data_IF_590130239710
#
_entry.id   IF_590130239710
#
_cell.length_a   1.000
_cell.length_b   1.000
_cell.length_c   1.000
_cell.angle_alpha   90.00
_cell.angle_beta   90.00
_cell.angle_gamma   90.00
#
_symmetry.space_group_name_H-M   'P 1'
#
loop_
_entity.id
_entity.type
_entity.pdbx_description
1 polymer ?
#
# COMPACT_ATOMS: atom_id res chain seq x y z
N UNK A 1 7.98 -5.75 1.89
CA UNK A 1 9.01 -5.15 1.06
C UNK A 1 7.62 -5.67 -0.32
N UNK A 2 7.72 -7.20 -0.79
CA UNK A 2 6.71 -7.24 -1.88
C UNK A 2 6.11 -5.80 -2.27
N UNK A 3 5.11 -5.32 -1.80
CA UNK A 3 4.80 -4.13 -2.13
C UNK A 3 5.04 -2.85 -2.19
N UNK A 4 6.37 -2.83 -1.75
CA UNK A 4 7.31 -1.71 -2.11
C UNK A 4 8.34 -1.51 -3.11
N UNK A 5 8.54 -2.84 -3.33
CA UNK A 5 8.97 -3.13 -5.25
C UNK A 5 7.78 -3.09 -5.93
N UNK A 6 7.03 -3.72 -5.71
CA UNK A 6 5.64 -3.73 -6.53
C UNK A 6 5.64 -1.62 -6.59
N UNK A 7 5.36 -1.44 -5.96
CA UNK A 7 5.17 0.37 -6.04
C UNK A 7 6.46 1.20 -6.96
N UNK A 8 7.83 0.76 -6.52
CA UNK A 8 8.67 0.81 -6.82
C UNK A 8 8.58 0.45 -8.80
N UNK A 9 8.70 -0.75 -8.82
CA UNK A 9 8.87 -0.92 -10.11
C UNK A 9 7.96 -0.62 -11.08
N UNK A 10 6.76 -0.49 -10.49
CA UNK A 10 5.46 -0.11 -11.61
C UNK A 10 5.38 1.43 -11.64
N UNK A 11 5.89 2.80 -11.07
CA UNK A 11 5.89 3.43 -11.11
C UNK A 11 7.48 4.10 -11.42
N UNK A 12 8.43 4.00 -11.53
CA UNK A 12 9.72 4.51 -11.46
C UNK A 12 10.38 3.69 -12.75
N UNK A 13 10.05 2.23 -13.28
CA UNK A 13 10.88 1.43 -14.05
C UNK A 13 10.23 1.04 -15.43
N UNK A 14 9.02 2.11 -15.61
CA UNK A 14 7.78 1.70 -16.34
C UNK A 14 8.27 2.99 -17.48
N UNK A 15 7.20 2.58 -18.50
CA UNK A 15 7.57 3.33 -19.49
C UNK A 15 5.98 4.43 -19.28
N UNK A 16 6.37 5.64 -19.79
CA UNK A 16 4.98 6.70 -19.67
C UNK A 16 3.81 6.07 -20.56
N UNK A 17 2.85 6.01 -19.76
CA UNK A 17 1.21 5.61 -20.65
C UNK A 17 0.45 6.80 -20.91
N UNK A 18 1.13 8.06 -20.73
CA UNK A 18 0.31 9.27 -20.42
C UNK A 18 0.91 9.96 -21.34
N UNK A 19 0.45 10.32 -22.51
CA UNK A 19 1.39 11.87 -23.20
C UNK A 19 1.97 12.52 -22.43
N UNK A 20 0.69 13.38 -21.40
CA UNK A 20 1.56 14.68 -21.13
C UNK A 20 2.85 14.14 -19.93
N UNK A 21 3.10 12.58 -19.46
CA UNK A 21 3.96 12.27 -18.60
C UNK A 21 5.10 12.52 -19.56
N UNK A 22 5.16 12.08 -20.75
CA UNK A 22 6.43 12.11 -21.65
C UNK A 22 6.93 13.91 -21.74
N UNK A 23 5.84 14.37 -21.46
CA UNK A 23 6.55 16.08 -22.03
C UNK A 23 6.85 16.55 -20.78
N UNK A 24 6.99 16.03 -19.52
CA UNK A 24 6.88 16.86 -18.04
C UNK A 24 8.22 16.88 -17.21
N UNK A 25 9.02 18.05 -17.33
CA UNK A 25 10.28 18.09 -17.10
C UNK A 25 10.31 18.23 -15.94
N UNK A 26 10.67 17.26 -14.77
CA UNK A 26 11.30 16.96 -13.43
C UNK A 26 12.34 18.40 -12.86
N UNK A 27 12.87 18.34 -13.73
CA UNK A 27 13.77 20.17 -13.58
C UNK A 27 13.53 20.64 -13.08
N UNK A 28 12.40 21.53 -13.73
CA UNK A 28 11.50 22.60 -13.11
C UNK A 28 10.94 22.46 -11.74
N UNK A 29 10.52 21.46 -11.02
CA UNK A 29 9.71 21.51 -10.02
C UNK A 29 10.11 21.52 -8.77
N UNK A 30 11.28 22.45 -8.68
CA UNK A 30 11.95 22.34 -7.09
C UNK A 30 10.81 22.51 -5.95
N UNK A 31 9.64 23.04 -6.01
CA UNK A 31 8.57 22.46 -5.09
C UNK A 31 8.33 21.65 -4.49
N UNK A 32 8.16 20.74 -5.71
CA UNK A 32 7.56 19.30 -5.13
C UNK A 32 9.04 18.34 -5.07
N UNK A 33 10.47 18.79 -5.33
CA UNK A 33 11.33 18.02 -4.75
C UNK A 33 11.89 18.04 -3.63
N UNK A 34 11.69 19.35 -3.48
CA UNK A 34 12.73 19.70 -2.13
C UNK A 34 12.26 18.74 -1.04
N UNK A 35 10.91 18.92 -0.65
CA UNK A 35 10.36 17.93 0.58
C UNK A 35 10.48 16.47 0.44
N UNK A 36 10.47 15.96 -0.76
CA UNK A 36 11.13 14.49 -0.86
C UNK A 36 12.65 14.16 -0.53
N UNK A 37 13.45 15.39 -0.99
CA UNK A 37 14.62 15.35 -0.96
C UNK A 37 14.94 15.07 0.89
N UNK A 38 14.21 16.34 1.41
CA UNK A 38 14.36 16.61 2.76
C UNK A 38 13.64 15.40 3.79
N UNK A 39 12.68 14.86 3.00
CA UNK A 39 11.91 13.54 3.91
C UNK A 39 13.20 12.08 3.56
N UNK A 40 13.51 12.17 2.12
CA UNK A 40 14.16 11.02 2.02
C UNK A 40 15.60 10.88 2.72
N UNK A 41 16.67 12.34 3.23
CA UNK A 41 17.17 12.58 4.06
C UNK A 41 17.20 12.21 5.33
N UNK A 42 16.39 12.90 6.08
CA UNK A 42 15.65 12.73 6.91
C UNK A 42 15.53 10.94 7.69
N UNK A 43 15.05 10.05 7.14
CA UNK A 43 14.87 8.91 7.02
C UNK A 43 15.99 8.37 7.21
N UNK A 44 17.43 8.66 6.85
CA UNK A 44 18.77 8.25 6.43
C UNK A 44 19.28 8.65 7.25
N UNK A 45 18.64 9.56 8.33
CA UNK A 45 19.77 10.46 9.10
C UNK A 45 18.89 9.92 10.42
N UNK A 46 17.72 9.75 10.54
CA UNK A 46 16.57 8.62 11.22
C UNK A 46 17.20 7.41 11.81
N UNK A 47 17.71 6.78 10.66
CA UNK A 47 18.53 5.16 10.78
C UNK A 47 19.31 5.20 11.26
N UNK A 48 20.49 6.41 10.89
CA UNK A 48 21.49 6.44 11.28
C UNK A 48 21.69 6.51 12.94
N UNK A 49 20.98 7.72 13.38
CA UNK A 49 20.87 7.80 14.96
C UNK A 49 19.61 7.13 15.53
N UNK A 50 19.15 5.97 14.86
CA UNK A 50 18.26 5.15 15.60
C UNK A 50 18.48 5.00 17.23
N UNK A 51 19.85 4.17 17.63
CA UNK A 51 20.36 3.76 18.54
C UNK A 51 20.46 5.15 19.79
N UNK A 52 20.86 6.37 19.80
CA UNK A 52 20.91 7.21 20.45
C UNK A 52 19.55 7.94 20.37
N UNK A 53 18.69 7.78 19.46
CA UNK A 53 17.53 8.43 19.76
C UNK A 53 16.45 7.03 20.58
N UNK A 54 16.69 6.19 20.10
CA UNK A 54 16.05 4.79 21.18
C UNK A 54 16.48 5.45 22.85
N UNK A 55 17.86 5.17 22.84
CA UNK A 55 18.18 5.70 24.13
C UNK A 55 18.02 6.72 25.00
N UNK A 56 17.53 7.97 24.48
CA UNK A 56 17.15 9.25 24.62
C UNK A 56 15.64 9.07 25.14
N UNK A 57 14.98 8.42 24.29
CA UNK A 57 13.68 8.12 24.55
C UNK A 57 13.06 7.28 25.41
N UNK A 58 14.32 6.11 25.97
CA UNK A 58 13.78 5.04 27.22
C UNK A 58 14.69 6.03 28.51
N UNK A 59 15.66 6.64 28.22
CA UNK A 59 16.18 7.62 29.97
C UNK A 59 15.32 8.62 29.60
N UNK A 60 13.87 9.27 29.05
CA UNK A 60 13.38 10.57 29.25
C UNK A 60 12.01 10.30 29.66
N UNK A 61 11.99 8.84 30.16
CA UNK A 61 10.70 8.44 30.84
C UNK A 61 9.27 8.31 30.21
N UNK A 62 9.43 8.13 28.92
CA UNK A 62 8.55 8.22 27.77
C UNK A 62 8.28 6.26 28.02
N UNK A 63 9.30 5.86 28.58
CA UNK A 63 8.48 4.48 28.37
C UNK A 63 9.13 3.65 29.68
N UNK A 64 7.87 3.72 30.73
CA UNK A 64 8.23 2.88 31.76
C UNK A 64 7.80 1.63 31.43
N UNK A 65 8.85 1.17 30.39
CA UNK A 65 8.89 -0.42 30.35
C UNK A 65 9.93 -1.12 30.55
N UNK A 66 9.87 -2.57 31.29
CA UNK A 66 11.48 -3.01 31.52
C UNK A 66 12.07 -2.78 30.49
N UNK A 67 13.45 -2.69 31.41
CA UNK A 67 14.61 -2.90 30.73
C UNK A 67 15.31 -4.19 30.12
N UNK A 68 14.52 -4.96 30.19
CA UNK A 68 14.43 -6.75 29.67
C UNK A 68 14.05 -6.39 28.12
N UNK A 69 13.42 -5.62 27.32
CA UNK A 69 12.93 -5.36 26.40
C UNK A 69 14.32 -5.29 25.28
N UNK A 70 15.27 -4.62 25.79
CA UNK A 70 16.75 -4.45 24.96
C UNK A 70 17.68 -5.21 24.92
N UNK A 71 17.61 -6.23 26.08
CA UNK A 71 18.41 -6.88 26.43
C UNK A 71 18.37 -8.53 25.51
N UNK A 72 17.49 -8.69 24.31
CA UNK A 72 17.73 -9.49 22.89
C UNK A 72 18.74 -9.17 22.51
N UNK A 73 19.77 -10.07 23.38
CA UNK A 73 21.42 -10.44 22.59
C UNK A 73 20.85 -11.24 21.00
N UNK A 74 20.11 -11.15 20.38
CA UNK A 74 19.51 -11.54 19.12
C UNK A 74 20.48 -10.60 17.93
N UNK A 75 21.94 -10.52 17.99
CA UNK A 75 22.71 -9.66 17.43
C UNK A 75 23.11 -8.49 17.52
N UNK A 76 24.60 -8.40 18.45
CA UNK A 76 24.97 -6.93 18.46
C UNK A 76 25.59 -6.64 17.00
N UNK A 77 24.72 -6.06 16.00
CA UNK A 77 25.15 -5.42 14.55
C UNK A 77 24.59 -3.89 15.26
N UNK A 78 26.09 -2.78 15.38
CA UNK A 78 24.96 -1.81 15.56
C UNK A 78 24.54 -1.46 14.14
N UNK A 79 23.45 -0.42 14.37
CA UNK A 79 22.72 0.23 13.16
C UNK A 79 23.85 0.61 12.35
N UNK A 80 24.96 1.74 12.93
CA UNK A 80 25.80 2.27 12.40
C UNK A 80 26.41 1.43 11.56
N UNK A 81 27.08 0.01 11.66
CA UNK A 81 27.83 -0.72 11.22
C UNK A 81 26.93 -1.32 10.02
N UNK A 82 25.75 -1.45 10.04
CA UNK A 82 24.87 -1.90 8.99
C UNK A 82 24.39 -0.86 8.10
N UNK A 83 24.88 0.29 8.43
CA UNK A 83 24.90 1.35 7.60
C UNK A 83 25.74 1.96 7.00
N UNK A 84 27.32 1.55 7.36
CA UNK A 84 28.42 1.70 6.88
C UNK A 84 28.49 0.93 6.24
N UNK A 85 28.65 -0.53 6.68
CA UNK A 85 28.61 -1.90 5.50
C UNK A 85 28.00 -1.26 4.15
N UNK A 86 26.77 -0.95 3.95
CA UNK A 86 25.79 -0.81 3.22
C UNK A 86 26.32 0.15 2.00
N UNK A 87 26.46 1.49 2.73
CA UNK A 87 27.92 2.45 1.88
C UNK A 87 28.56 1.71 1.41
N UNK A 88 29.97 0.80 2.27
CA UNK A 88 30.87 0.76 1.65
C UNK A 88 30.43 -0.42 0.47
N UNK A 89 29.74 -1.55 1.07
CA UNK A 89 29.40 -2.15 -0.74
C UNK A 89 28.77 -1.56 -1.67
N UNK A 90 27.91 -0.65 -1.49
CA UNK A 90 27.58 0.53 -2.57
C UNK A 90 28.24 0.97 -3.46
N UNK A 91 29.57 1.42 -2.57
CA UNK A 91 30.61 2.76 -2.91
C UNK A 91 31.81 1.37 -3.50
N UNK A 92 31.83 0.43 -3.37
CA UNK A 92 32.88 -0.66 -3.44
C UNK A 92 31.91 -1.58 -5.02
N UNK A 93 30.85 -1.90 -5.44
CA UNK A 93 30.45 -1.98 -6.34
C UNK A 93 30.15 -0.57 -7.64
N UNK A 94 29.72 0.20 -7.22
CA UNK A 94 30.06 1.67 -8.04
C UNK A 94 31.57 1.54 -8.67
N UNK A 95 32.60 1.30 -7.56
CA UNK A 95 34.12 1.67 -8.14
C UNK A 95 34.52 0.38 -8.88
N UNK A 96 33.89 -0.65 -8.48
CA UNK A 96 34.22 -2.30 -9.48
C UNK A 96 33.58 -1.73 -10.81
N UNK A 97 32.42 -1.36 -10.93
CA UNK A 97 31.68 -1.16 -12.46
C UNK A 97 32.86 -0.32 -12.84
N UNK A 98 33.27 0.98 -12.41
CA UNK A 98 33.63 1.93 -12.98
C UNK A 98 35.14 1.45 -13.26
N UNK A 99 35.86 0.20 -13.20
CA UNK A 99 37.38 -0.19 -13.21
C UNK A 99 37.14 -1.17 -13.95
N UNK A 100 35.84 -2.01 -13.70
CA UNK A 100 36.17 -3.34 -15.08
C UNK A 100 35.04 -3.00 -16.11
N UNK A 101 34.26 -2.20 -16.11
CA UNK A 101 33.51 -2.09 -17.02
C UNK A 101 34.29 -1.49 -18.52
N UNK A 102 34.25 -1.90 -19.61
CA UNK A 102 35.15 -1.73 -20.65
C UNK A 102 34.70 -0.21 -20.80
N UNK A 103 35.65 0.90 -21.03
CA UNK A 103 34.66 2.46 -21.71
C UNK A 103 34.27 1.86 -23.06
N UNK A 104 33.63 0.62 -23.24
CA UNK A 104 32.71 0.81 -24.48
C UNK A 104 31.56 1.67 -24.39
N UNK A 105 31.39 2.32 -25.55
CA UNK A 105 30.40 3.36 -25.54
C UNK A 105 29.25 1.70 -25.62
N UNK A 106 28.23 2.26 -24.75
CA UNK A 106 27.10 1.49 -24.90
C UNK A 106 26.43 2.14 -25.38
N UNK A 107 26.22 1.26 -26.97
CA UNK A 107 25.16 1.77 -27.92
C UNK A 107 24.23 1.55 -27.46
N UNK A 108 22.95 2.80 -27.20
CA UNK A 108 22.02 3.07 -26.80
C UNK A 108 20.81 1.91 -28.25
N UNK A 109 20.01 0.38 -27.64
CA UNK A 109 19.75 -0.12 -28.76
C UNK A 109 18.47 -0.45 -27.69
N UNK A 110 17.52 -1.08 -28.11
CA UNK A 110 16.42 -1.34 -27.65
C UNK A 110 16.62 -2.34 -26.89
N UNK A 111 15.77 -2.27 -26.10
CA UNK A 111 15.72 -3.79 -25.00
C UNK A 111 15.18 -4.88 -25.75
N UNK A 112 15.24 -6.11 -25.41
CA UNK A 112 15.42 -6.99 -25.44
C UNK A 112 13.52 -7.54 -25.37
N UNK A 113 12.81 -7.35 -26.87
CA UNK A 113 11.31 -6.99 -27.37
C UNK A 113 10.91 -8.29 -28.55
N UNK A 114 11.22 -8.83 -28.39
CA UNK A 114 10.93 -10.52 -28.98
C UNK A 114 11.02 -10.65 -30.28
N UNK A 115 11.59 -9.40 -30.62
CA UNK A 115 11.45 -8.40 -32.54
C UNK A 115 10.72 -7.87 -32.74
N UNK A 116 9.67 -7.15 -31.67
CA UNK A 116 8.46 -6.36 -31.83
C UNK A 116 8.67 -5.04 -30.96
N UNK A 117 8.42 -3.79 -31.36
CA UNK A 117 8.95 -2.62 -30.87
C UNK A 117 8.37 -2.60 -29.27
N UNK A 118 8.75 -2.63 -28.38
CA UNK A 118 8.20 -2.06 -26.98
C UNK A 118 7.32 -1.04 -26.60
N UNK A 119 6.07 -1.34 -26.41
CA UNK A 119 4.91 0.16 -26.14
C UNK A 119 4.72 0.21 -24.51
N UNK A 120 4.35 1.00 -23.91
CA UNK A 120 3.60 1.22 -22.73
C UNK A 120 2.46 0.31 -22.10
N UNK A 121 1.99 -0.35 -23.26
CA UNK A 121 0.40 -1.47 -23.06
C UNK A 121 1.62 -2.58 -22.72
N UNK A 122 2.56 -2.98 -23.17
CA UNK A 122 3.15 -4.30 -22.48
C UNK A 122 3.64 -4.21 -21.42
N UNK A 123 3.84 -3.34 -20.51
CA UNK A 123 3.94 -3.20 -18.83
C UNK A 123 2.91 -3.82 -18.27
N UNK A 124 3.82 -5.11 -17.63
CA UNK A 124 3.00 -5.16 -15.88
C UNK A 124 2.44 -4.05 -15.48
N UNK A 125 1.28 -4.47 -14.95
CA UNK A 125 0.33 -3.86 -14.45
C UNK A 125 0.35 -4.34 -12.64
N UNK A 126 0.38 -3.27 -11.69
CA UNK A 126 0.08 -3.61 -10.10
C UNK A 126 -1.02 -4.77 -10.19
N UNK A 127 -1.71 -4.71 -10.74
CA UNK A 127 -2.51 -5.82 -10.77
C UNK A 127 -2.06 -7.49 -10.96
N UNK A 128 -1.52 -7.59 -11.94
CA UNK A 128 -0.72 -8.11 -12.71
C UNK A 128 0.23 -9.17 -11.96
N UNK A 129 1.43 -7.48 -11.56
CA UNK A 129 1.69 -8.04 -10.48
C UNK A 129 1.84 -9.04 -9.68
N UNK A 130 0.52 -8.65 -8.81
CA UNK A 130 0.02 -9.26 -7.46
C UNK A 130 -0.64 -10.57 -7.97
N UNK A 131 -0.44 -10.72 -9.29
CA UNK A 131 -1.74 -11.71 -9.39
C UNK A 131 -1.26 -13.17 -8.43
N UNK A 132 -0.25 -14.20 -8.61
CA UNK A 132 0.25 -15.06 -8.47
C UNK A 132 -0.21 -15.42 -6.22
N UNK A 133 0.19 -14.33 -5.79
CA UNK A 133 -0.30 -13.83 -4.21
C UNK A 133 -1.29 -14.39 -4.30
N UNK A 134 -2.39 -13.49 -5.47
CA UNK A 134 -3.69 -13.24 -5.25
C UNK A 134 -4.61 -14.90 -5.76
N UNK A 135 -3.97 -15.77 -6.61
CA UNK A 135 -4.13 -17.06 -6.57
C UNK A 135 -4.42 -18.05 -5.90
N UNK A 136 -3.63 -17.67 -4.75
CA UNK A 136 -3.44 -18.78 -3.56
C UNK A 136 -4.46 -18.06 -2.32
N UNK A 137 -4.81 -16.67 -2.60
CA UNK A 137 -5.64 -15.99 -1.70
C UNK A 137 -6.73 -15.65 -1.76
N UNK A 138 -7.34 -16.75 -3.32
CA UNK A 138 -8.58 -16.51 -4.15
C UNK A 138 -10.08 -16.25 -3.27
N UNK A 139 -10.13 -17.50 -2.23
CA UNK A 139 -10.91 -17.41 -1.28
C UNK A 139 -11.26 -16.17 -0.38
N UNK A 140 -10.18 -15.62 0.21
CA UNK A 140 -10.02 -14.59 1.19
C UNK A 140 -10.42 -13.53 0.19
N UNK A 141 -10.00 -13.14 -0.99
CA UNK A 141 -10.16 -12.14 -1.48
C UNK A 141 -11.87 -11.58 -2.47
N UNK A 142 -12.26 -13.23 -2.73
CA UNK A 142 -13.42 -12.48 -3.65
C UNK A 142 -13.40 -12.14 -4.21
N UNK A 143 -12.89 -12.89 -4.97
CA UNK A 143 -12.09 -12.64 -6.54
C UNK A 143 -12.93 -13.24 -7.80
N UNK A 144 -13.93 -12.41 -8.89
CA UNK A 144 -14.86 -13.08 -9.71
C UNK A 144 -14.05 -12.64 -11.05
N UNK A 145 -13.38 -13.67 -12.36
CA UNK A 145 -13.35 -13.17 -13.42
C UNK A 145 -14.14 -13.75 -14.26
N UNK A 146 -14.72 -13.35 -15.30
CA UNK A 146 -15.57 -13.38 -16.19
C UNK A 146 -14.58 -13.10 -17.34
N UNK A 147 -14.72 -14.59 -18.65
CA UNK A 147 -13.80 -14.40 -19.80
C UNK A 147 -14.62 -14.65 -20.25
N UNK A 148 -15.35 -13.59 -21.03
CA UNK A 148 -16.19 -13.55 -22.05
C UNK A 148 -15.40 -14.07 -23.92
N UNK A 149 -15.86 -15.32 -24.08
CA UNK A 149 -15.00 -15.32 -25.61
C UNK A 149 -16.36 -15.27 -26.66
N UNK A 150 -16.07 -13.91 -27.58
CA UNK A 150 -17.29 -13.20 -28.68
C UNK A 150 -16.39 -14.06 -29.68
N UNK A 151 -17.13 -15.20 -31.08
CA UNK A 151 -16.80 -15.59 -32.21
C UNK A 151 -16.41 -13.93 -32.98
N UNK A 152 -15.19 -13.81 -33.94
CA UNK A 152 -15.06 -12.88 -34.50
C UNK A 152 -15.58 -13.25 -36.08
N UNK A 153 -15.43 -14.60 -36.31
CA UNK A 153 -16.40 -15.21 -37.20
C UNK A 153 -17.13 -16.24 -36.91
N UNK A 154 -18.35 -16.62 -37.29
CA UNK A 154 -18.81 -18.01 -36.61
C UNK A 154 -18.61 -19.15 -37.00
N UNK A 155 -17.94 -19.16 -38.07
CA UNK A 155 -17.73 -20.42 -38.79
C UNK A 155 -15.98 -21.05 -38.66
N UNK A 156 -15.15 -20.16 -37.72
CA UNK A 156 -13.65 -20.50 -37.59
C UNK A 156 -13.78 -20.38 -35.77
N UNK A 157 -13.60 -21.45 -35.19
CA UNK A 157 -13.63 -21.86 -33.67
C UNK A 157 -12.49 -20.65 -33.10
N UNK A 158 -11.02 -20.73 -33.90
CA UNK A 158 -10.07 -19.89 -33.32
C UNK A 158 -9.83 -18.38 -33.41
N UNK A 159 -10.81 -17.64 -34.10
CA UNK A 159 -10.95 -16.35 -34.35
C UNK A 159 -11.80 -15.69 -33.45
N UNK A 160 -11.93 -15.62 -31.56
CA UNK A 160 -12.32 -15.19 -31.07
C UNK A 160 -11.63 -14.01 -30.27
N UNK A 161 -12.66 -12.84 -29.68
CA UNK A 161 -12.58 -12.02 -29.22
C UNK A 161 -12.56 -12.43 -27.97
N UNK A 162 -11.48 -11.74 -26.72
CA UNK A 162 -11.75 -12.43 -25.45
C UNK A 162 -11.88 -10.88 -24.91
N UNK A 163 -13.09 -10.66 -24.11
CA UNK A 163 -12.85 -9.77 -23.05
C UNK A 163 -13.16 -10.69 -21.73
N UNK A 164 -11.69 -9.96 -20.96
CA UNK A 164 -11.33 -10.24 -19.39
C UNK A 164 -12.31 -9.19 -18.72
N UNK A 165 -12.90 -9.39 -18.03
CA UNK A 165 -13.29 -8.54 -16.81
C UNK A 165 -13.07 -8.99 -15.45
N UNK A 166 -12.36 -8.19 -14.78
CA UNK A 166 -12.42 -8.44 -13.05
C UNK A 166 -12.76 -7.65 -12.15
N UNK A 167 -13.19 -8.52 -11.50
CA UNK A 167 -13.98 -7.67 -10.24
C UNK A 167 -13.45 -8.52 -8.61
N UNK A 168 -12.92 -7.26 -8.07
CA UNK A 168 -12.71 -7.75 -6.51
C UNK A 168 -13.50 -7.38 -5.64
N UNK A 169 -14.24 -8.39 -5.28
CA UNK A 169 -15.52 -8.34 -4.02
C UNK A 169 -15.07 -8.02 -2.84
N UNK A 170 -15.17 -7.26 -1.84
CA UNK A 170 -14.51 -7.55 -0.44
C UNK A 170 -15.15 -8.63 0.41
N UNK A 171 -14.86 -9.49 0.61
CA UNK A 171 -15.79 -10.86 1.18
C UNK A 171 -16.23 -10.55 2.61
N UNK A 172 -15.41 -9.68 3.06
CA UNK A 172 -15.94 -8.85 4.83
C UNK A 172 -16.62 -7.91 4.49
N UNK A 173 -16.63 -7.15 2.65
CA UNK A 173 -17.79 -6.05 3.44
C UNK A 173 -19.60 -6.85 2.88
N UNK A 174 -19.57 -7.96 2.15
CA UNK A 174 -20.57 -8.73 1.85
C UNK A 174 -20.78 -9.45 2.68
N UNK A 175 -20.06 -9.73 3.77
CA UNK A 175 -20.39 -10.98 4.82
C UNK A 175 -20.59 -10.28 6.34
N UNK A 176 -19.80 -9.30 6.48
CA UNK A 176 -19.57 -8.42 7.79
C UNK A 176 -20.34 -7.12 7.62
N UNK A 177 -19.71 -6.02 7.22
CA UNK A 177 -20.50 -4.58 7.01
C UNK A 177 -21.62 -4.86 6.61
N UNK A 178 -21.71 -5.09 5.49
CA UNK A 178 -23.12 -4.92 5.14
C UNK A 178 -24.70 -5.66 5.81
N UNK A 179 -24.21 -6.99 6.31
CA UNK A 179 -25.19 -7.50 7.31
C UNK A 179 -25.37 -6.30 8.83
N UNK A 180 -24.14 -6.02 9.48
CA UNK A 180 -23.99 -5.03 9.96
C UNK A 180 -24.92 -3.75 10.06
N UNK A 181 -24.38 -3.09 9.16
CA UNK A 181 -25.05 -1.80 8.39
C UNK A 181 -26.33 -1.75 8.38
N UNK A 182 -26.99 -3.17 7.65
CA UNK A 182 -28.44 -3.18 7.94
C UNK A 182 -29.05 -3.68 9.35
N UNK A 183 -28.31 -3.77 10.07
CA UNK A 183 -29.06 -3.97 11.20
C UNK A 183 -29.23 -2.70 11.97
N UNK A 184 -28.02 -2.05 11.92
CA UNK A 184 -28.27 -0.65 12.48
C UNK A 184 -29.29 0.00 12.14
N UNK A 185 -29.35 -0.23 10.76
CA UNK A 185 -30.45 0.68 9.75
C UNK A 185 -31.74 0.44 10.57
N UNK A 186 -32.07 -1.23 10.81
CA UNK A 186 -32.97 -1.73 11.14
C UNK A 186 -33.46 -0.92 12.48
N UNK A 187 -32.60 -1.30 13.20
CA UNK A 187 -32.59 -0.54 14.91
C UNK A 187 -32.68 0.94 14.74
N UNK A 188 -32.22 1.93 13.75
CA UNK A 188 -32.41 3.38 13.71
C UNK A 188 -34.11 3.57 12.99
N UNK A 189 -34.47 2.89 12.39
CA UNK A 189 -36.08 2.46 12.12
C UNK A 189 -36.28 2.63 13.07
N UNK A 190 -36.29 1.64 14.09
CA UNK A 190 -37.58 1.72 15.45
C UNK A 190 -37.18 2.61 16.38
N UNK A 191 -36.29 2.93 16.54
CA UNK A 191 -35.93 3.72 17.39
C UNK A 191 -36.45 5.25 17.06
N UNK A 192 -36.67 5.66 15.32
CA UNK A 192 -37.30 6.44 15.16
C UNK A 192 -39.11 6.59 15.28
N UNK A 193 -39.36 5.40 15.18
CA UNK A 193 -41.17 4.85 15.77
C UNK A 193 -41.05 5.81 16.93
N UNK A 194 -40.15 5.31 17.45
CA UNK A 194 -40.63 5.81 19.24
C UNK A 194 -40.18 7.09 19.62
N UNK A 195 -39.61 8.03 18.33
CA UNK A 195 -39.30 9.49 18.23
C UNK A 195 -39.92 10.44 17.57
N UNK A 196 -41.30 9.78 17.27
CA UNK A 196 -42.09 10.54 16.24
C UNK A 196 -43.50 10.78 16.65
N UNK A 197 -43.10 11.32 17.80
CA UNK A 197 -44.33 12.45 17.97
C UNK A 197 -45.63 12.16 18.97
N UNK A 198 -45.23 10.68 19.92
CA UNK A 198 -46.13 10.91 21.14
C UNK A 198 -45.16 11.70 22.21
N UNK A 199 -45.95 12.65 22.77
CA UNK A 199 -45.53 13.28 24.18
C UNK A 199 -45.40 12.36 25.50
N UNK A 200 -46.05 11.37 25.50
CA UNK A 200 -45.92 10.22 26.55
C UNK A 200 -44.76 9.75 27.02
N UNK A 201 -43.94 9.31 25.55
CA UNK A 201 -43.00 8.54 25.26
C UNK A 201 -41.79 9.45 25.90
N UNK A 202 -41.38 10.92 25.21
CA UNK A 202 -40.24 11.71 25.94
C UNK A 202 -40.20 11.79 27.22
N UNK A 203 -41.81 11.95 27.97
CA UNK A 203 -41.91 12.28 29.00
C UNK A 203 -41.52 10.78 30.14
N UNK A 204 -41.54 9.45 29.80
CA UNK A 204 -41.18 8.47 30.33
C UNK A 204 -39.98 8.20 29.85
N UNK A 205 -38.98 8.68 28.84
CA UNK A 205 -37.72 8.94 28.84
C UNK A 205 -36.83 9.94 29.58
N UNK A 206 -37.54 11.12 30.10
CA UNK A 206 -36.91 11.83 30.62
C UNK A 206 -37.36 11.65 32.48
N UNK A 207 -38.28 11.11 32.38
CA UNK A 207 -38.43 10.24 34.14
C UNK A 207 -37.29 9.52 34.18
N UNK A 208 -37.16 8.49 33.07
CA UNK A 208 -36.42 7.03 33.26
C UNK A 208 -34.74 7.72 33.43
N UNK A 209 -34.25 8.23 32.72
CA UNK A 209 -32.70 8.99 33.04
C UNK A 209 -32.60 9.83 34.12
N UNK A 210 -33.54 10.48 34.54
CA UNK A 210 -33.51 11.15 36.04
C UNK A 210 -33.55 9.89 36.87
N UNK A 211 -33.73 8.91 37.11
CA UNK A 211 -33.91 7.66 38.00
C UNK A 211 -32.82 7.04 37.64
N UNK A 212 -32.27 7.03 36.50
CA UNK A 212 -30.73 5.94 36.06
C UNK A 212 -30.06 7.06 37.02
N UNK A 213 -29.58 8.30 36.50
CA UNK A 213 -28.49 9.12 36.80
C UNK A 213 -28.57 9.54 38.27
N UNK A 214 -30.06 9.53 38.91
CA UNK A 214 -29.58 9.74 40.72
C UNK A 214 -29.19 8.33 41.10
N UNK A 215 -29.46 7.08 40.90
CA UNK A 215 -29.21 5.67 41.25
C UNK A 215 -27.78 5.92 40.97
N UNK A 216 -26.85 6.00 39.93
CA UNK A 216 -25.21 6.40 39.61
C UNK A 216 -24.75 7.12 40.39
N UNK A 217 -25.67 8.48 40.89
CA UNK A 217 -24.90 9.56 41.65
C UNK A 217 -25.05 9.61 43.38
N UNK A 218 -26.09 8.91 43.67
CA UNK A 218 -26.26 7.56 44.82
C UNK A 218 -24.87 6.44 45.03
#
# INVERSE_FOLDING_TARGET
VFAMIKIFGISMLGLPRAKHMENHSEKNDYMLTMPILILGAGVLMLGFFANPILSALMNGGLFNGSESIVSANALMISSQAIFIAAIFFGALTYALKRVFSPKKSEREYHTWDCGQPIDATMQYTSTAFSAPIRFFFLKLIGRINKLESTPIVETNPWMRNFTFSFAIRSVWTEALYNPIAKLFLAWAERVKVIQSGRIQYYLLFLLLTLIITLMIAL
#
